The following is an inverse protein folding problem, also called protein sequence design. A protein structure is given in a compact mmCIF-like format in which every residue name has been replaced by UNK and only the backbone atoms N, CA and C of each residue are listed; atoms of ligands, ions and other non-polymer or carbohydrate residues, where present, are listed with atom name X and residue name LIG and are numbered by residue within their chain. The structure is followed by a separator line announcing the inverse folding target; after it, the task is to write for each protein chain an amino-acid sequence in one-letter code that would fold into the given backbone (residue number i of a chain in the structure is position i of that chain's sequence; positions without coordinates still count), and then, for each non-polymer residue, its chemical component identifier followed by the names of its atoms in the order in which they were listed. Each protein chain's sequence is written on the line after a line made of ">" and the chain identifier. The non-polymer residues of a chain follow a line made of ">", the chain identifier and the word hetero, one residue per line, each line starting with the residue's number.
data_IF_220133393655
#
_entry.id   IF_220133393655
#
_cell.length_a   1.000
_cell.length_b   1.000
_cell.length_c   1.000
_cell.angle_alpha   90.00
_cell.angle_beta   90.00
_cell.angle_gamma   90.00
#
_symmetry.space_group_name_H-M   'P 1'
#
loop_
_entity.id
_entity.type
_entity.pdbx_description
1 polymer ?
#
# COMPACT_ATOMS: atom_id res chain seq x y z
N UNK A 1 -6.90 -6.48 17.29
CA UNK A 1 -7.76 -5.67 16.00
C UNK A 1 -7.34 -6.61 15.31
N UNK A 2 -8.38 -6.88 13.90
CA UNK A 2 -8.26 -8.05 13.27
C UNK A 2 -8.47 -7.08 11.66
N UNK A 3 -7.44 -7.29 10.95
CA UNK A 3 -7.76 -6.80 9.41
C UNK A 3 -7.46 -7.97 8.57
N UNK A 4 -8.35 -8.34 7.60
CA UNK A 4 -8.23 -8.95 6.87
C UNK A 4 -7.87 -8.84 5.56
N UNK A 5 -6.56 -8.47 4.93
CA UNK A 5 -5.90 -8.50 4.21
C UNK A 5 -6.41 -9.24 3.07
N UNK A 6 -6.17 -8.67 1.57
CA UNK A 6 -5.83 -9.53 0.29
C UNK A 6 -4.72 -9.15 -0.18
N UNK A 7 -4.36 -9.21 -1.10
CA UNK A 7 -2.93 -9.04 -2.18
C UNK A 7 -4.36 -8.14 -3.50
N UNK A 8 -3.82 -6.97 -3.64
CA UNK A 8 -4.40 -6.71 -4.97
C UNK A 8 -4.11 -7.21 -6.53
N UNK A 9 -2.57 -7.74 -6.20
CA UNK A 9 -2.39 -8.12 -7.80
C UNK A 9 -1.65 -9.43 -6.91
N UNK A 10 -2.39 -10.90 -7.31
CA UNK A 10 -1.96 -11.88 -6.34
C UNK A 10 -0.85 -12.72 -7.45
N UNK A 11 0.55 -12.20 -7.40
CA UNK A 11 1.57 -12.99 -7.55
C UNK A 11 2.37 -12.48 -6.95
N UNK A 12 4.18 -13.22 -6.61
CA UNK A 12 4.75 -12.81 -5.89
C UNK A 12 5.40 -11.23 -6.33
N UNK A 13 6.30 -10.74 -5.42
CA UNK A 13 6.96 -9.30 -5.58
C UNK A 13 8.35 -9.97 -6.37
N UNK A 14 8.47 -9.50 -6.88
CA UNK A 14 9.75 -9.70 -8.09
C UNK A 14 9.12 -10.51 -9.06
N UNK A 15 7.90 -10.66 -9.33
CA UNK A 15 7.35 -11.30 -10.53
C UNK A 15 7.06 -10.34 -11.67
N UNK A 16 6.90 -11.10 -13.13
CA UNK A 16 6.20 -10.03 -14.32
C UNK A 16 5.13 -9.74 -13.83
N UNK A 17 4.59 -8.86 -14.27
CA UNK A 17 2.90 -8.27 -14.52
C UNK A 17 2.80 -7.60 -15.69
N UNK A 18 1.61 -8.08 -16.28
CA UNK A 18 1.41 -6.60 -17.47
C UNK A 18 -0.20 -6.18 -16.53
N UNK A 19 -0.15 -4.75 -16.96
CA UNK A 19 -1.35 -4.12 -16.55
C UNK A 19 -1.62 -3.67 -17.37
N UNK A 20 -2.97 -3.86 -18.01
CA UNK A 20 -3.76 -3.70 -19.14
C UNK A 20 -4.34 -2.15 -19.17
N UNK A 21 -4.99 -1.56 -19.86
CA UNK A 21 -5.52 -0.34 -19.79
C UNK A 21 -7.04 -0.12 -19.43
N UNK A 22 -7.54 0.55 -18.54
CA UNK A 22 -8.16 0.99 -17.45
C UNK A 22 -8.29 0.76 -16.33
N UNK A 23 -6.41 0.46 -15.96
CA UNK A 23 -6.72 0.00 -14.78
C UNK A 23 -6.76 1.05 -13.48
N UNK A 24 -6.92 0.82 -12.61
CA UNK A 24 -7.93 2.05 -11.26
C UNK A 24 -6.43 2.24 -10.52
N UNK A 25 -5.51 3.73 -10.94
CA UNK A 25 -5.09 3.78 -10.35
C UNK A 25 -5.02 4.45 -8.61
N UNK A 26 -5.87 4.23 -7.91
CA UNK A 26 -6.10 4.25 -6.69
C UNK A 26 -5.93 3.21 -5.97
N UNK A 27 -6.18 1.86 -6.85
CA UNK A 27 -5.12 0.67 -7.05
C UNK A 27 -3.97 0.47 -6.88
N UNK A 28 -3.38 0.47 -7.69
CA UNK A 28 -1.85 0.36 -8.35
C UNK A 28 -1.65 1.36 -8.96
N UNK A 29 -0.35 1.90 -8.35
CA UNK A 29 0.52 2.79 -8.70
C UNK A 29 1.43 2.35 -9.74
N UNK A 30 1.95 2.13 -10.71
CA UNK A 30 3.10 2.53 -11.83
C UNK A 30 3.84 3.25 -11.52
N UNK A 31 5.08 2.93 -11.42
CA UNK A 31 6.50 3.85 -11.20
C UNK A 31 7.77 3.08 -12.32
N UNK A 32 8.36 4.50 -12.15
CA UNK A 32 9.69 4.49 -13.27
C UNK A 32 9.10 5.35 -14.64
N UNK A 33 10.12 4.67 -15.45
CA UNK A 33 9.75 5.02 -17.15
C UNK A 33 8.19 4.64 -17.67
N UNK A 34 7.65 5.27 -17.97
CA UNK A 34 6.12 5.31 -18.63
C UNK A 34 6.02 6.24 -19.77
N UNK A 35 7.20 5.45 -20.72
CA UNK A 35 6.15 5.24 -22.04
C UNK A 35 5.36 5.15 -23.20
N UNK A 36 4.96 5.51 -23.83
CA UNK A 36 3.56 4.57 -24.89
C UNK A 36 2.22 3.86 -23.88
N UNK A 37 1.49 3.29 -24.45
CA UNK A 37 0.26 3.19 -24.24
C UNK A 37 0.62 1.63 -23.44
N UNK A 38 -0.43 1.64 -22.10
CA UNK A 38 -1.08 -0.23 -21.72
C UNK A 38 -0.92 -1.08 -22.68
N UNK A 39 -0.73 -2.21 -22.86
CA UNK A 39 -0.52 -3.02 -21.23
C UNK A 39 1.43 -2.45 -20.89
N UNK A 40 1.10 -2.10 -19.47
CA UNK A 40 2.88 -1.54 -19.08
C UNK A 40 2.75 -2.99 -18.50
N UNK A 41 4.17 -3.70 -18.86
CA UNK A 41 4.42 -5.00 -18.76
C UNK A 41 5.97 -4.66 -17.70
N UNK A 42 6.20 -4.96 -16.57
CA UNK A 42 6.56 -4.73 -15.33
C UNK A 42 7.22 -5.70 -14.23
N UNK A 43 7.93 -5.20 -13.60
CA UNK A 43 8.10 -6.09 -12.48
C UNK A 43 7.11 -5.54 -11.53
N UNK A 44 6.65 -6.61 -10.40
CA UNK A 44 5.89 -6.45 -9.36
C UNK A 44 6.39 -6.12 -7.84
N UNK A 45 6.67 -4.61 -8.08
CA UNK A 45 8.06 -4.43 -6.48
C UNK A 45 6.90 -4.64 -5.14
N UNK A 46 5.29 -4.52 -5.26
CA UNK A 46 4.97 -4.71 -4.13
C UNK A 46 3.39 -5.20 -4.68
N UNK A 47 2.99 -5.92 -4.12
CA UNK A 47 1.85 -6.84 -4.75
C UNK A 47 0.31 -5.66 -3.92
N UNK A 48 0.52 -4.78 -2.99
CA UNK A 48 -0.68 -4.19 -2.06
C UNK A 48 -1.17 -5.15 -1.56
N UNK A 49 -2.40 -3.82 -0.87
CA UNK A 49 -2.96 -4.75 0.45
C UNK A 49 -4.77 -4.17 -0.37
N UNK A 50 -5.63 -4.65 -0.48
CA UNK A 50 -6.66 -4.86 -0.14
C UNK A 50 -7.60 -4.61 1.11
N UNK A 51 -8.35 -4.31 1.60
CA UNK A 51 -8.98 -5.05 2.62
C UNK A 51 -10.21 -5.63 2.40
N UNK A 52 -10.56 -6.71 2.82
CA UNK A 52 -11.65 -7.55 2.79
C UNK A 52 -12.63 -7.16 3.88
N UNK A 53 -12.04 -7.18 4.91
CA UNK A 53 -12.55 -6.48 6.58
C UNK A 53 -12.09 -6.28 7.52
N UNK A 54 -12.70 -4.95 8.15
CA UNK A 54 -12.21 -4.53 9.27
C UNK A 54 -13.05 -4.76 10.40
N UNK A 55 -12.41 -5.28 11.80
CA UNK A 55 -13.06 -4.95 12.93
C UNK A 55 -12.07 -4.33 13.15
N UNK A 56 -12.52 -2.82 13.51
CA UNK A 56 -11.31 -1.71 14.41
C UNK A 56 -12.47 -1.68 15.41
N UNK A 57 -11.91 -1.57 17.12
CA UNK A 57 -12.74 -1.17 18.03
C UNK A 57 -12.82 0.09 17.95
N UNK A 58 -14.13 0.69 18.52
CA UNK A 58 -14.10 2.15 18.99
C UNK A 58 -13.11 2.69 19.48
N UNK A 59 -12.75 4.41 19.07
CA UNK A 59 -11.85 4.51 19.33
C UNK A 59 -12.40 4.99 20.95
N UNK A 60 -11.26 4.45 22.23
CA UNK A 60 -11.65 5.03 23.48
C UNK A 60 -11.20 6.20 23.59
N UNK A 61 -11.79 7.11 24.66
CA UNK A 61 -11.97 8.21 25.23
C UNK A 61 -10.29 8.59 25.53
N UNK A 62 -9.64 7.75 26.18
CA UNK A 62 -7.81 7.98 25.86
C UNK A 62 -6.93 7.81 25.07
N UNK A 63 -7.98 7.14 24.32
CA UNK A 63 -6.88 7.19 22.89
C UNK A 63 -7.04 8.96 22.15
N UNK A 64 -8.51 8.97 22.15
CA UNK A 64 -8.84 10.64 21.78
C UNK A 64 -7.91 11.54 22.20
N UNK A 65 -7.54 11.77 23.57
CA UNK A 65 -6.54 12.70 23.97
C UNK A 65 -4.87 12.89 23.39
N UNK A 66 -4.85 11.53 22.95
CA UNK A 66 -3.44 11.66 22.70
C UNK A 66 -3.47 11.07 21.12
N UNK A 67 -3.96 11.04 19.97
CA UNK A 67 -4.35 10.52 18.66
C UNK A 67 -3.35 10.37 17.82
N UNK A 68 -1.58 9.35 18.57
CA UNK A 68 -0.64 9.15 18.00
C UNK A 68 -1.15 7.26 17.55
N UNK A 69 -0.95 7.92 15.96
CA UNK A 69 -0.43 6.35 15.32
C UNK A 69 0.73 5.71 15.31
N UNK A 70 1.57 6.44 14.95
CA UNK A 70 3.17 6.02 15.14
C UNK A 70 3.49 7.50 15.42
N UNK A 71 5.04 7.48 16.15
CA UNK A 71 5.91 8.43 16.63
C UNK A 71 6.68 8.85 15.85
N UNK A 72 6.99 10.34 15.40
CA UNK A 72 8.13 10.82 14.79
C UNK A 72 9.43 10.05 15.13
N UNK A 73 9.97 9.90 13.99
CA UNK A 73 11.68 9.31 14.44
C UNK A 73 12.02 10.94 13.81
N UNK A 74 13.15 11.27 15.16
CA UNK A 74 14.19 12.17 14.93
C UNK A 74 15.65 12.12 14.94
N UNK A 75 16.38 11.79 14.01
CA UNK A 75 17.63 11.58 14.09
C UNK A 75 18.51 12.49 14.45
N UNK A 76 19.43 12.71 15.74
CA UNK A 76 20.49 13.14 16.10
C UNK A 76 21.81 13.17 15.70
N UNK A 77 22.09 14.52 14.66
CA UNK A 77 23.21 14.12 13.94
C UNK A 77 24.43 13.94 14.88
N UNK A 78 25.91 13.19 14.45
CA UNK A 78 27.08 13.00 15.25
C UNK A 78 27.76 13.91 15.13
N UNK A 79 28.43 14.48 16.43
CA UNK A 79 29.20 15.94 16.17
C UNK A 79 30.84 15.53 15.63
#
# INVERSE_FOLDING_TARGET
>A
EKLTLQPIISKEEGSKVSIEEGFNPNKIMLTGFLEGLPPYNGILKHQGWDVLSSQIPEVTESFRKNPVLVQAELEIPQK
#
